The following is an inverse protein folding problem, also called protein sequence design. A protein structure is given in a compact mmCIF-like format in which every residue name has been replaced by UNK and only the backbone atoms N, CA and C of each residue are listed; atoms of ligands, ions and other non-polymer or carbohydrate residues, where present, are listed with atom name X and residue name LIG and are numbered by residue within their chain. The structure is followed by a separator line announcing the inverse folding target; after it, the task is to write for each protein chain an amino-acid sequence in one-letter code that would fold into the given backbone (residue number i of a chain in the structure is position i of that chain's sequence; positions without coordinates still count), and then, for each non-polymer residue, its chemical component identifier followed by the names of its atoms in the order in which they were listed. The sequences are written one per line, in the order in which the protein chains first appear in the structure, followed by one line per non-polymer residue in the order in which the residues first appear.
data_IF_403127480484
#
_entry.id   IF_403127480484
#
_cell.length_a   1.000
_cell.length_b   1.000
_cell.length_c   1.000
_cell.angle_alpha   90.00
_cell.angle_beta   90.00
_cell.angle_gamma   90.00
#
_symmetry.space_group_name_H-M   'P 1'
#
loop_
_entity.id
_entity.type
_entity.pdbx_description
1 polymer ?
#
# COMPACT_ATOMS: atom_id res chain seq x y z
N UNK A 1 -3.13 17.83 -1.47
CA UNK A 1 -2.63 17.02 -0.50
C UNK A 1 -3.06 16.58 0.04
N UNK A 2 -3.44 14.61 0.40
CA UNK A 2 -4.03 13.93 0.86
C UNK A 2 -3.59 13.81 2.46
N UNK A 3 -4.49 13.82 2.97
CA UNK A 3 -3.77 12.82 4.53
C UNK A 3 -4.74 11.62 4.83
N UNK A 4 -4.06 10.50 5.17
CA UNK A 4 -4.79 9.52 5.78
C UNK A 4 -4.44 8.79 7.01
N UNK A 5 -5.28 8.22 7.54
CA UNK A 5 -5.32 7.72 8.82
C UNK A 5 -5.72 6.12 9.02
N UNK A 6 -4.69 5.63 9.11
CA UNK A 6 -4.72 4.51 9.59
C UNK A 6 -4.92 3.77 11.05
N UNK A 7 -5.58 2.51 11.08
CA UNK A 7 -6.44 2.05 12.41
C UNK A 7 -4.89 1.54 12.96
N UNK A 8 -3.99 1.31 12.68
CA UNK A 8 -3.06 0.61 13.75
C UNK A 8 -1.69 1.87 13.84
N UNK A 9 -2.19 3.01 13.46
CA UNK A 9 -1.22 3.65 13.78
C UNK A 9 -2.26 5.09 14.91
N UNK A 10 -1.39 6.03 15.36
CA UNK A 10 -2.27 6.71 15.89
C UNK A 10 -1.56 8.15 15.44
N UNK A 11 -1.76 8.55 14.22
CA UNK A 11 -1.31 9.65 13.96
C UNK A 11 -1.22 9.61 12.42
N UNK A 12 -1.59 10.70 11.62
CA UNK A 12 -2.22 11.33 10.66
C UNK A 12 -0.55 11.01 9.34
N UNK A 13 -0.93 10.47 7.98
CA UNK A 13 0.28 9.97 7.08
C UNK A 13 -0.10 11.11 5.91
N UNK A 14 0.38 12.27 5.74
CA UNK A 14 0.19 13.65 5.19
C UNK A 14 1.59 13.12 3.80
N UNK A 15 0.48 13.26 2.67
CA UNK A 15 1.42 13.02 1.30
C UNK A 15 1.77 11.97 1.49
N UNK A 16 1.91 11.09 1.39
CA UNK A 16 3.37 9.84 1.75
C UNK A 16 2.95 9.40 -0.02
N UNK A 17 4.45 8.90 -0.15
CA UNK A 17 5.68 8.45 -1.06
C UNK A 17 5.10 6.82 -1.12
N UNK A 18 4.40 5.82 -1.68
CA UNK A 18 4.76 4.67 -1.86
C UNK A 18 5.72 3.44 -2.47
N UNK A 19 6.36 3.36 -1.01
CA UNK A 19 7.31 1.79 -2.17
C UNK A 19 7.11 0.60 -1.64
N UNK A 20 7.35 -0.26 -2.58
CA UNK A 20 7.26 -1.46 -2.50
C UNK A 20 7.71 -2.35 -1.94
N UNK A 21 8.09 -3.02 -0.97
CA UNK A 21 9.27 -3.81 0.02
C UNK A 21 9.37 -4.82 -0.44
N UNK A 22 8.03 -6.15 -0.56
CA UNK A 22 8.04 -7.55 -1.33
C UNK A 22 6.45 -7.23 -1.55
N UNK A 23 6.59 -8.40 -2.02
CA UNK A 23 4.74 -9.14 -2.55
C UNK A 23 4.77 -10.22 -2.35
N UNK A 24 4.13 -11.11 -1.37
CA UNK A 24 3.80 -11.92 -1.18
C UNK A 24 2.91 -12.96 -2.31
N UNK A 25 3.03 -13.83 -2.88
CA UNK A 25 2.04 -14.28 -3.85
C UNK A 25 0.71 -15.56 -3.48
N UNK A 26 -0.39 -15.53 -3.09
CA UNK A 26 -1.02 -16.29 -2.70
C UNK A 26 -1.37 -17.14 -4.04
N UNK A 27 -1.35 -18.25 -4.33
CA UNK A 27 -1.44 -18.90 -6.00
C UNK A 27 -2.69 -19.71 -5.65
N UNK A 28 -3.18 -20.06 -4.40
CA UNK A 28 -4.07 -20.88 -3.93
C UNK A 28 -4.95 -19.89 -4.00
N UNK A 29 -5.40 -18.76 -3.34
CA UNK A 29 -6.61 -17.49 -3.47
C UNK A 29 -6.39 -16.70 -4.88
N UNK A 30 -5.60 -16.72 -5.60
CA UNK A 30 -5.29 -15.62 -6.90
C UNK A 30 -4.85 -14.56 -6.59
N UNK A 31 -4.18 -13.74 -5.55
CA UNK A 31 -4.30 -12.86 -4.42
C UNK A 31 -2.52 -12.35 -4.48
N UNK A 32 -2.37 -11.34 -4.17
CA UNK A 32 -1.13 -11.02 -3.10
C UNK A 32 -1.26 -10.17 -2.18
N UNK A 33 -0.09 -10.16 -1.52
CA UNK A 33 -0.06 -9.18 0.19
C UNK A 33 1.33 -8.48 -0.38
N UNK A 34 0.86 -6.68 -0.45
CA UNK A 34 2.08 -6.40 -0.60
C UNK A 34 2.47 -5.55 1.06
N UNK A 35 3.87 -5.73 0.67
CA UNK A 35 4.10 -4.64 1.97
C UNK A 35 5.03 -3.56 1.40
N UNK A 36 4.41 -2.76 1.46
CA UNK A 36 5.07 -0.70 1.38
C UNK A 36 5.14 -0.06 2.94
N UNK A 37 6.37 1.07 2.07
CA UNK A 37 6.65 1.83 2.91
C UNK A 37 5.76 2.89 2.41
N UNK A 38 5.76 3.72 3.40
CA UNK A 38 4.52 5.00 2.97
C UNK A 38 5.55 6.14 3.78
N UNK A 39 6.35 6.99 2.78
CA UNK A 39 7.75 7.40 3.22
C UNK A 39 6.66 9.23 3.31
N UNK A 40 7.04 9.68 4.39
CA UNK A 40 6.75 10.68 4.67
C UNK A 40 7.68 11.72 4.71
N UNK A 41 7.67 13.58 4.78
CA UNK A 41 8.94 14.12 4.91
C UNK A 41 9.81 14.27 6.11
N UNK A 42 9.08 13.46 7.83
CA UNK A 42 9.44 13.33 8.98
C UNK A 42 9.82 11.69 9.35
N UNK A 43 8.89 10.70 8.54
CA UNK A 43 9.02 9.60 8.66
C UNK A 43 8.17 8.40 8.13
N UNK A 44 8.92 7.25 8.08
CA UNK A 44 8.39 6.00 7.06
C UNK A 44 7.69 4.96 7.79
N UNK A 45 6.25 4.26 7.57
CA UNK A 45 5.11 4.07 8.09
C UNK A 45 5.66 2.33 7.46
N UNK A 46 5.36 1.24 7.69
CA UNK A 46 5.31 -0.21 7.10
C UNK A 46 4.05 -0.57 7.49
N UNK A 47 3.52 -0.69 5.96
CA UNK A 47 1.92 -1.37 6.03
C UNK A 47 1.83 -2.25 4.77
N UNK A 48 1.00 -3.64 5.51
CA UNK A 48 0.73 -4.69 4.64
C UNK A 48 -0.84 -4.44 4.11
N UNK A 49 -1.04 -4.39 2.57
CA UNK A 49 -2.16 -4.38 1.99
C UNK A 49 -2.20 -5.55 1.69
N UNK A 50 -3.92 -6.11 1.58
CA UNK A 50 -4.00 -7.95 1.29
C UNK A 50 -5.24 -7.34 -0.17
N UNK A 51 -5.21 -8.83 -0.62
CA UNK A 51 -6.22 -8.18 -2.08
C UNK A 51 -5.79 -7.62 -3.04
N UNK A 52 -5.05 -7.80 -3.65
CA UNK A 52 -4.31 -7.53 -5.12
C UNK A 52 -4.72 -8.78 -6.03
N UNK A 53 -5.24 -8.78 -6.80
CA UNK A 53 -5.69 -9.60 -7.79
C UNK A 53 -4.12 -10.32 -8.41
N UNK A 54 -3.59 -11.74 -8.12
CA UNK A 54 -2.35 -12.12 -8.89
C UNK A 54 -2.41 -12.01 -10.42
N UNK A 55 -1.40 -11.55 -10.95
CA UNK A 55 -1.04 -11.62 -12.47
C UNK A 55 -0.11 -12.29 -12.76
N UNK A 56 0.73 -13.13 -13.52
CA UNK A 56 2.28 -13.34 -13.80
C UNK A 56 2.67 -12.73 -14.36
N UNK A 57 2.18 -11.33 -14.91
CA UNK A 57 2.95 -10.31 -15.69
C UNK A 57 2.86 -8.59 -14.58
N UNK A 58 2.35 -8.83 -13.31
CA UNK A 58 2.51 -7.31 -12.40
C UNK A 58 4.44 -7.25 -12.07
N UNK A 59 4.22 -5.50 -11.66
CA UNK A 59 5.16 -5.19 -11.63
C UNK A 59 5.04 -4.45 -10.32
N UNK A 60 6.47 -3.42 -9.90
CA UNK A 60 6.34 -2.94 -8.14
C UNK A 60 5.15 -1.29 -8.76
N UNK A 61 5.24 -0.83 -10.33
CA UNK A 61 4.47 0.23 -10.59
C UNK A 61 3.05 -0.05 -10.89
N UNK A 62 2.40 -1.51 -10.69
CA UNK A 62 0.84 -2.23 -10.83
C UNK A 62 0.50 -1.90 -9.48
N UNK A 63 1.66 -2.51 -8.20
CA UNK A 63 0.80 -2.83 -7.14
C UNK A 63 1.28 -1.38 -6.53
N UNK A 64 1.99 0.12 -7.22
CA UNK A 64 2.16 1.12 -6.33
C UNK A 64 0.99 2.27 -6.83
N UNK A 65 0.15 1.58 -8.27
CA UNK A 65 -1.05 2.37 -8.56
C UNK A 65 -1.99 2.10 -7.63
N UNK A 66 -2.18 0.44 -7.42
CA UNK A 66 -3.27 0.36 -6.75
C UNK A 66 -3.29 0.63 -5.29
N UNK A 67 -2.27 0.72 -4.99
CA UNK A 67 -2.09 1.25 -3.63
C UNK A 67 -2.97 2.34 -3.60
N UNK A 68 -1.79 3.30 -4.09
CA UNK A 68 -2.38 4.51 -4.68
C UNK A 68 -4.20 5.44 -4.84
N UNK A 69 -4.62 4.35 -6.03
CA UNK A 69 -6.13 4.86 -6.79
C UNK A 69 -7.32 3.49 -5.73
N UNK A 70 -7.00 2.51 -4.83
CA UNK A 70 -7.65 1.46 -4.73
C UNK A 70 -7.56 1.98 -2.87
N UNK A 71 -6.65 1.22 -2.60
CA UNK A 71 -6.19 1.15 -1.02
C UNK A 71 -5.90 2.65 -0.07
N UNK A 72 -5.37 3.22 -0.91
CA UNK A 72 -5.17 4.87 0.26
C UNK A 72 -6.34 5.35 0.03
N UNK A 73 -7.37 5.44 -0.86
CA UNK A 73 -8.41 6.56 -1.37
C UNK A 73 -9.55 5.65 0.22
N UNK A 74 -9.89 4.73 0.69
CA UNK A 74 -10.39 3.60 2.19
C UNK A 74 -10.04 4.26 3.26
N UNK A 75 -8.94 5.36 3.66
CA UNK A 75 -7.95 5.68 4.35
C UNK A 75 -7.86 7.29 4.77
N UNK A 76 -8.56 7.98 3.78
CA UNK A 76 -8.21 9.28 3.41
C UNK A 76 -9.12 10.03 4.34
N UNK A 77 -9.36 11.23 4.88
CA UNK A 77 -9.52 11.74 5.95
C UNK A 77 -9.89 13.29 4.97
#
# INVERSE_FOLDING_TARGET
MATYKFPQFNVEIINPTVTVTTVVDDIINKTCTANVLLKTASTIFGVDFNGYTYTSDWNDQDIIDWVNNVELPKYEI
#
